data_IF_403859138419
#
_entry.id   IF_403859138419
#
_cell.length_a   1.000
_cell.length_b   1.000
_cell.length_c   1.000
_cell.angle_alpha   90.00
_cell.angle_beta   90.00
_cell.angle_gamma   90.00
#
_symmetry.space_group_name_H-M   'P 1'
#
loop_
_entity.id
_entity.type
_entity.pdbx_description
1 polymer ?
#
# COMPACT_ATOMS: atom_id res chain seq x y z
N UNK A 1 1.31 -17.77 15.20
CA UNK A 1 1.92 -17.39 14.45
C UNK A 1 0.96 -15.98 14.32
N UNK A 2 1.49 -14.47 14.10
CA UNK A 2 0.54 -13.34 13.97
C UNK A 2 1.18 -13.15 12.59
N UNK A 3 0.12 -12.68 11.65
CA UNK A 3 0.53 -11.79 10.58
C UNK A 3 0.89 -10.87 10.51
N UNK A 4 1.75 -9.68 9.35
CA UNK A 4 2.15 -8.56 9.46
C UNK A 4 1.36 -8.41 8.02
N UNK A 5 0.75 -7.16 7.95
CA UNK A 5 0.21 -6.98 6.89
C UNK A 5 0.62 -5.54 6.18
N UNK A 6 0.65 -5.65 4.88
CA UNK A 6 1.72 -4.51 3.79
C UNK A 6 0.49 -3.95 3.69
N UNK A 7 0.33 -2.24 4.09
CA UNK A 7 -0.72 -1.52 3.41
C UNK A 7 -0.15 -0.47 2.21
N UNK A 8 -0.83 -0.31 0.92
CA UNK A 8 -0.29 0.62 0.19
C UNK A 8 -1.30 1.76 0.11
N UNK A 9 -0.87 2.87 -0.73
CA UNK A 9 -1.40 4.03 -0.70
C UNK A 9 -3.19 4.07 -0.98
N UNK A 10 -3.22 2.86 -2.23
CA UNK A 10 -4.16 3.26 -2.83
C UNK A 10 -5.65 2.72 -1.53
N UNK A 11 -5.50 1.28 -0.91
CA UNK A 11 -6.05 1.17 0.05
C UNK A 11 -6.08 1.93 1.25
N UNK A 12 -5.44 3.07 1.99
CA UNK A 12 -5.81 3.53 2.78
C UNK A 12 -6.55 4.85 2.26
N UNK A 13 -7.00 5.28 0.72
CA UNK A 13 -7.47 5.87 0.34
C UNK A 13 -8.72 5.52 0.46
N UNK A 14 -8.79 4.25 -0.37
CA UNK A 14 -10.34 3.80 -0.38
C UNK A 14 -10.68 3.23 1.29
N UNK A 15 -9.95 3.18 2.09
CA UNK A 15 -10.53 2.63 3.20
C UNK A 15 -10.89 4.21 4.32
N UNK A 16 -10.38 5.13 3.64
CA UNK A 16 -11.13 6.92 4.28
C UNK A 16 -12.19 6.66 3.58
N UNK A 17 -12.70 6.78 2.38
CA UNK A 17 -13.79 7.30 1.35
C UNK A 17 -14.88 5.98 1.42
N UNK A 18 -14.57 5.00 1.58
CA UNK A 18 -15.64 3.85 1.96
C UNK A 18 -16.19 3.84 3.62
N UNK A 19 -14.90 3.58 4.18
CA UNK A 19 -15.34 3.66 5.40
C UNK A 19 -15.29 4.71 6.74
N UNK A 20 -15.30 6.15 6.58
CA UNK A 20 -14.89 7.56 7.21
C UNK A 20 -14.68 6.94 8.51
N UNK A 21 -14.09 7.61 9.22
CA UNK A 21 -13.78 7.07 10.54
C UNK A 21 -15.31 7.80 11.63
N UNK A 22 -15.80 8.76 11.30
CA UNK A 22 -16.88 9.04 11.90
C UNK A 22 -17.91 8.41 12.25
N UNK A 23 -18.06 7.61 10.82
CA UNK A 23 -19.27 6.27 10.83
C UNK A 23 -18.78 5.26 10.81
N UNK A 24 -17.66 4.83 10.93
CA UNK A 24 -16.70 3.56 11.27
C UNK A 24 -15.85 3.44 11.72
N UNK A 25 -15.78 4.05 13.32
CA UNK A 25 -14.88 4.38 14.12
C UNK A 25 -14.31 2.60 14.68
N UNK A 26 -15.22 1.50 14.59
CA UNK A 26 -14.03 0.26 14.92
C UNK A 26 -13.22 -0.10 13.76
N UNK A 27 -13.57 -0.12 12.53
CA UNK A 27 -12.40 -0.41 11.97
C UNK A 27 -11.10 0.62 12.27
N UNK A 28 -10.98 1.78 12.00
CA UNK A 28 -9.78 2.62 12.25
C UNK A 28 -9.26 2.58 13.87
N UNK A 29 -10.00 2.33 14.46
CA UNK A 29 -9.33 1.57 15.80
C UNK A 29 -8.79 0.21 15.47
N UNK A 30 -9.14 -0.85 15.14
CA UNK A 30 -8.62 -1.95 14.51
C UNK A 30 -7.43 -1.68 13.69
N UNK A 31 -7.58 -0.66 12.97
CA UNK A 31 -6.42 -0.17 11.97
C UNK A 31 -4.98 0.59 12.98
N UNK A 32 -5.62 1.13 14.56
CA UNK A 32 -4.70 1.66 15.49
C UNK A 32 -4.25 0.28 15.79
N UNK A 33 -4.56 -0.44 16.56
CA UNK A 33 -4.51 -1.60 17.54
C UNK A 33 -3.49 -2.43 16.20
N UNK A 34 -3.87 -2.70 15.14
CA UNK A 34 -2.37 -3.10 13.90
C UNK A 34 -1.18 -2.23 14.12
N UNK A 35 -1.21 -1.22 14.00
CA UNK A 35 -0.03 -0.26 13.95
C UNK A 35 0.71 -0.44 15.19
N UNK A 36 -0.30 -0.48 16.53
CA UNK A 36 0.45 -0.35 17.99
C UNK A 36 1.50 -1.56 18.11
N UNK A 37 0.78 -3.00 17.53
CA UNK A 37 1.28 -4.18 17.52
C UNK A 37 2.29 -4.35 16.91
N UNK A 38 2.30 -3.37 16.26
CA UNK A 38 4.20 -3.33 14.73
C UNK A 38 3.20 -4.51 13.69
N UNK A 39 2.09 -4.77 13.58
CA UNK A 39 1.58 -5.69 12.39
C UNK A 39 1.05 -4.99 11.24
N UNK A 40 0.97 -3.81 10.99
CA UNK A 40 0.49 -2.97 9.99
C UNK A 40 2.01 -1.97 9.63
N UNK A 41 2.56 -2.26 8.73
CA UNK A 41 3.60 -1.64 7.86
C UNK A 41 3.32 -1.36 6.68
N UNK A 42 4.01 -0.54 6.16
CA UNK A 42 4.17 0.29 4.80
C UNK A 42 5.64 0.87 4.44
N UNK A 43 5.63 0.32 3.11
CA UNK A 43 6.63 1.43 2.40
C UNK A 43 6.69 2.37 2.76
N UNK A 44 8.33 3.26 2.66
CA UNK A 44 8.27 4.31 3.00
C UNK A 44 7.85 5.58 1.71
N UNK A 45 7.45 4.92 0.51
CA UNK A 45 6.86 5.24 -0.39
C UNK A 45 6.11 5.86 -0.53
N UNK A 46 4.91 5.37 0.37
CA UNK A 46 3.57 5.50 0.86
C UNK A 46 3.04 7.13 1.13
N UNK A 47 4.25 7.16 2.37
CA UNK A 47 4.14 8.67 2.38
C UNK A 47 3.97 9.54 1.81
N UNK A 48 4.60 9.36 0.63
CA UNK A 48 5.06 10.35 -0.73
C UNK A 48 3.91 10.56 -1.31
N UNK A 49 3.53 9.21 -1.93
CA UNK A 49 2.43 9.25 -2.87
C UNK A 49 0.89 9.93 -1.94
N UNK A 50 0.48 9.46 -0.49
CA UNK A 50 -0.81 10.32 -0.38
C UNK A 50 -0.50 11.67 -0.39
N UNK A 51 -1.83 11.91 -0.97
CA UNK A 51 -2.06 13.44 -1.03
C UNK A 51 -3.04 14.35 0.04
N UNK A 52 -3.58 13.53 0.65
CA UNK A 52 -5.36 13.41 1.21
C UNK A 52 -4.64 14.30 2.61
N UNK A 53 -5.01 15.14 3.26
CA UNK A 53 -4.55 15.84 4.67
C UNK A 53 -5.28 15.26 5.78
N UNK A 54 -6.09 14.58 5.55
CA UNK A 54 -6.34 14.06 6.79
C UNK A 54 -5.80 12.58 6.97
N UNK A 55 -5.54 11.51 6.26
CA UNK A 55 -4.38 10.45 6.18
C UNK A 55 -3.31 10.87 6.43
N UNK A 56 -2.61 12.19 5.82
CA UNK A 56 -1.46 12.71 6.21
C UNK A 56 -1.05 13.30 7.44
N UNK A 57 -2.43 13.35 8.43
CA UNK A 57 -2.33 13.59 9.59
C UNK A 57 -2.20 12.96 10.71
N UNK A 58 -2.98 11.31 9.86
CA UNK A 58 -3.44 10.29 10.54
C UNK A 58 -2.28 9.63 10.34
N UNK A 59 -1.23 9.60 9.91
CA UNK A 59 -0.06 8.62 10.13
C UNK A 59 1.02 9.06 10.33
N UNK A 60 1.22 10.63 10.68
CA UNK A 60 2.35 11.80 10.50
C UNK A 60 3.09 11.23 11.69
N UNK A 61 2.30 10.67 13.08
CA UNK A 61 2.76 10.12 14.28
C UNK A 61 3.44 8.70 14.00
N UNK A 62 2.85 8.52 13.09
CA UNK A 62 3.35 7.09 12.80
C UNK A 62 4.71 6.76 12.21
N UNK A 63 5.55 6.90 12.74
CA UNK A 63 6.89 6.50 11.84
C UNK A 63 7.36 5.65 11.76
N UNK A 64 7.29 4.70 13.11
CA UNK A 64 7.65 3.43 13.05
C UNK A 64 7.10 2.22 12.00
N UNK A 65 5.61 2.77 11.56
CA UNK A 65 5.14 2.06 10.74
C UNK A 65 5.79 1.63 9.25
N UNK A 66 6.60 2.94 8.75
CA UNK A 66 6.86 2.82 7.21
C UNK A 66 8.36 2.30 6.68
N UNK A 67 8.53 1.91 6.49
CA UNK A 67 9.88 0.60 6.31
C UNK A 67 10.83 0.64 5.03
N UNK A 68 11.86 1.70 5.24
CA UNK A 68 12.58 1.74 3.72
C UNK A 68 12.70 0.63 3.52
N UNK A 69 12.97 0.14 2.12
CA UNK A 69 13.08 -0.70 1.01
C UNK A 69 15.16 -1.11 1.30
N UNK A 70 14.96 -2.50 1.40
CA UNK A 70 16.36 -2.91 1.79
C UNK A 70 17.21 -2.38 0.09
N UNK A 71 18.31 -3.35 0.31
CA UNK A 71 19.51 -3.29 -1.26
C UNK A 71 18.90 -4.34 -1.92
N UNK A 72 18.16 -5.75 -1.21
CA UNK A 72 18.15 -6.55 -2.04
C UNK A 72 16.88 -6.25 -2.46
N UNK A 73 15.73 -5.86 -1.74
CA UNK A 73 14.38 -5.89 -2.45
C UNK A 73 14.43 -4.68 -3.62
N UNK A 74 15.42 -3.71 -3.37
CA UNK A 74 15.71 -2.77 -4.55
C UNK A 74 16.14 -3.07 -5.83
N UNK A 75 17.07 -4.31 -5.58
CA UNK A 75 17.60 -5.40 -6.59
C UNK A 75 16.47 -5.98 -7.57
N UNK A 76 15.74 -7.07 -6.45
CA UNK A 76 14.27 -7.41 -6.90
C UNK A 76 13.30 -6.52 -7.78
N UNK A 77 13.06 -5.26 -7.15
CA UNK A 77 12.49 -4.57 -7.69
C UNK A 77 12.78 -4.30 -9.15
N UNK A 78 14.41 -3.77 -9.17
CA UNK A 78 14.55 -3.82 -10.94
C UNK A 78 14.66 -4.30 -11.63
N UNK A 79 14.98 -5.87 -11.27
CA UNK A 79 15.01 -7.52 -11.67
C UNK A 79 13.42 -7.56 -12.65
N UNK A 80 12.54 -7.67 -11.46
CA UNK A 80 10.96 -7.21 -11.72
C UNK A 80 10.72 -5.77 -13.11
N UNK A 81 10.91 -4.88 -13.11
CA UNK A 81 10.46 -4.06 -13.54
C UNK A 81 11.46 -4.38 -15.26
N UNK A 82 12.39 -4.86 -15.44
CA UNK A 82 13.14 -5.26 -16.28
C UNK A 82 12.56 -6.53 -17.08
N UNK A 83 11.94 -7.60 -16.34
CA UNK A 83 11.32 -8.44 -16.79
C UNK A 83 10.00 -8.38 -17.14
N UNK A 84 9.00 -7.26 -16.37
CA UNK A 84 7.92 -6.84 -17.11
C UNK A 84 7.54 -5.31 -16.80
N UNK A 85 8.39 -4.97 -18.44
CA UNK A 85 8.41 -3.61 -18.22
C UNK A 85 6.83 -2.36 -18.27
N UNK A 86 5.79 -3.37 -19.07
CA UNK A 86 4.67 -2.69 -18.80
C UNK A 86 3.93 -2.63 -17.46
N UNK A 87 4.44 -3.19 -16.38
CA UNK A 87 4.11 -2.65 -14.96
C UNK A 87 4.79 -1.30 -14.62
N UNK A 88 5.79 -1.10 -15.32
CA UNK A 88 6.26 0.40 -15.21
C UNK A 88 5.90 1.65 -15.93
N UNK A 89 5.07 1.27 -16.69
CA UNK A 89 4.32 2.44 -17.85
C UNK A 89 2.75 2.82 -17.18
N UNK A 90 2.71 4.10 -16.98
CA UNK A 90 2.37 4.79 -16.81
C UNK A 90 1.45 4.90 -17.50
N UNK A 91 0.23 4.09 -17.95
CA UNK A 91 -0.44 4.33 -19.01
C UNK A 91 -1.80 3.81 -18.85
N UNK A 92 -3.33 3.81 -19.25
CA UNK A 92 -4.58 3.69 -18.68
C UNK A 92 -4.59 2.02 -19.34
N UNK A 93 -4.35 0.63 -18.03
CA UNK A 93 -4.71 -0.52 -18.37
C UNK A 93 -6.24 -0.30 -18.92
N UNK A 94 -6.59 0.14 -20.06
CA UNK A 94 -7.89 -0.21 -20.63
C UNK A 94 -7.58 -1.19 -21.59
N UNK A 95 -7.51 -2.14 -21.00
CA UNK A 95 -7.36 -3.89 -21.86
C UNK A 95 -7.90 -4.39 -20.80
N UNK A 96 -9.14 -5.02 -20.73
CA UNK A 96 -9.46 -6.48 -20.40
C UNK A 96 -8.06 -7.38 -20.45
N UNK A 97 -7.88 -7.85 -19.77
CA UNK A 97 -6.84 -8.96 -19.37
C UNK A 97 -7.09 -10.25 -19.74
N UNK A 98 -6.84 -10.39 -21.49
CA UNK A 98 -7.27 -11.27 -22.05
C UNK A 98 -6.51 -12.58 -21.43
N UNK A 99 -6.92 -13.47 -20.62
CA UNK A 99 -6.04 -14.62 -19.83
C UNK A 99 -6.15 -15.21 -21.15
N UNK A 100 -6.50 -15.30 -22.66
CA UNK A 100 -6.20 -16.53 -23.35
C UNK A 100 -5.13 -16.54 -23.89
N UNK A 101 -3.49 -15.91 -23.77
CA UNK A 101 -2.21 -16.16 -23.70
C UNK A 101 -1.35 -16.31 -23.07
N UNK A 102 -1.86 -17.40 -21.53
CA UNK A 102 -1.62 -18.07 -20.75
C UNK A 102 -1.56 -19.38 -20.66
N UNK A 103 -2.34 -20.36 -21.49
CA UNK A 103 -2.72 -21.22 -21.99
C UNK A 103 -1.23 -21.87 -23.21
N UNK A 104 -0.31 -22.42 -23.03
CA UNK A 104 0.44 -23.24 -23.96
C UNK A 104 0.81 -24.44 -23.32
#
# INVERSE_FOLDING_TARGET
>A
MKYIYIIDTSSLIEMKDKYPEIIFPSIWKKMEELFEQERLIAPEEVKYELMDKELKKWIENKKEMFIKADKDQTEKQKEIIEKFPFLAKEGKTSNKLDYSTCIN
#
